data_IF_481472760330
#
_entry.id   IF_481472760330
#
_cell.length_a   1.000
_cell.length_b   1.000
_cell.length_c   1.000
_cell.angle_alpha   90.00
_cell.angle_beta   90.00
_cell.angle_gamma   90.00
#
_symmetry.space_group_name_H-M   'P 1'
#
loop_
_entity.id
_entity.type
_entity.pdbx_description
1 polymer ?
#
# COMPACT_ATOMS: atom_id res chain seq x y z
N UNK A 1 15.83 4.91 4.87
CA UNK A 1 15.35 5.49 3.65
C UNK A 1 14.60 3.87 2.84
N UNK A 2 13.49 3.77 1.93
CA UNK A 2 13.19 2.78 1.79
C UNK A 2 14.14 1.94 0.72
N UNK A 3 13.53 0.64 0.85
CA UNK A 3 13.93 -0.33 0.54
C UNK A 3 14.03 -0.35 -1.07
N UNK A 4 12.71 0.30 -1.26
CA UNK A 4 12.03 0.32 -3.03
C UNK A 4 12.00 1.48 -3.48
N UNK A 5 12.33 1.67 -4.68
CA UNK A 5 11.95 2.78 -5.23
C UNK A 5 10.55 2.75 -5.96
N UNK A 6 9.46 3.91 -5.42
CA UNK A 6 8.19 4.25 -6.21
C UNK A 6 8.07 4.91 -7.35
N UNK A 7 7.69 4.64 -8.12
CA UNK A 7 7.33 4.75 -9.37
C UNK A 7 5.93 5.75 -8.99
N UNK A 8 5.99 7.15 -9.09
CA UNK A 8 4.71 7.62 -9.61
C UNK A 8 5.11 8.43 -10.24
N UNK A 9 3.67 9.17 -10.91
CA UNK A 9 2.84 9.78 -12.20
C UNK A 9 1.96 10.69 -12.07
N UNK A 10 1.78 11.92 -12.45
CA UNK A 10 0.42 11.85 -12.18
C UNK A 10 -0.96 12.10 -12.00
N UNK A 11 -0.87 10.38 -12.75
CA UNK A 11 -2.16 9.57 -12.88
C UNK A 11 -2.35 8.97 -11.47
N UNK A 12 -1.34 8.14 -10.99
CA UNK A 12 -1.52 7.08 -9.74
C UNK A 12 -1.33 8.42 -8.64
N UNK A 13 -0.49 9.75 -8.20
CA UNK A 13 -0.66 10.39 -7.90
C UNK A 13 -2.42 11.12 -7.72
N UNK A 14 -2.91 11.49 -8.48
CA UNK A 14 -4.49 12.10 -8.88
C UNK A 14 -5.46 10.84 -8.45
N UNK A 15 -5.06 9.39 -8.54
CA UNK A 15 -6.16 8.46 -7.76
C UNK A 15 -5.84 8.25 -6.86
N UNK A 16 -5.01 8.72 -5.89
CA UNK A 16 -4.69 7.82 -4.91
C UNK A 16 -5.37 9.36 -3.94
N UNK A 17 -5.35 10.76 -4.48
CA UNK A 17 -5.93 11.69 -4.07
C UNK A 17 -7.06 11.72 -3.73
N UNK A 18 -7.72 11.02 -4.59
CA UNK A 18 -9.46 10.76 -4.83
C UNK A 18 -10.03 10.13 -3.42
N UNK A 19 -8.86 9.22 -3.07
CA UNK A 19 -9.37 8.37 -1.65
C UNK A 19 -8.81 9.00 -0.42
N UNK A 20 -8.01 10.32 -0.59
CA UNK A 20 -7.51 11.30 0.92
C UNK A 20 -5.98 10.20 1.23
N UNK A 21 -5.46 9.74 0.33
CA UNK A 21 -4.30 9.52 0.43
C UNK A 21 -3.22 10.19 -0.03
N UNK A 22 -1.97 10.42 0.48
CA UNK A 22 -0.89 11.12 -0.18
C UNK A 22 0.32 9.81 -0.34
N UNK A 23 1.01 10.04 -1.51
CA UNK A 23 2.00 9.17 -1.71
C UNK A 23 3.02 8.75 -0.65
N UNK A 24 3.21 9.44 0.05
CA UNK A 24 4.29 9.02 1.45
C UNK A 24 3.51 8.34 2.71
N UNK A 25 2.29 8.36 2.53
CA UNK A 25 1.20 7.60 3.94
C UNK A 25 1.03 5.86 2.99
N UNK A 26 1.53 5.81 1.56
CA UNK A 26 1.50 4.34 0.66
C UNK A 26 2.65 3.85 0.57
N UNK A 27 3.92 4.51 0.74
CA UNK A 27 5.29 4.03 1.03
C UNK A 27 5.16 3.82 2.25
N UNK A 28 5.02 4.32 3.49
CA UNK A 28 5.28 4.57 4.60
C UNK A 28 4.79 2.98 5.16
N UNK A 29 3.02 2.60 4.36
CA UNK A 29 2.83 1.08 4.74
C UNK A 29 3.78 -0.10 4.20
N UNK A 30 3.95 0.21 3.11
CA UNK A 30 5.29 -0.85 2.10
C UNK A 30 6.07 -0.37 2.71
N UNK A 31 7.11 0.44 3.63
CA UNK A 31 7.95 -0.26 4.39
C UNK A 31 7.74 -0.31 5.68
N UNK A 32 7.04 -0.04 6.67
CA UNK A 32 6.75 -0.98 7.68
C UNK A 32 6.32 -2.16 7.83
N UNK A 33 6.96 -2.92 7.60
CA UNK A 33 6.53 -4.56 7.88
C UNK A 33 4.84 -5.11 7.29
N UNK A 34 4.09 -4.33 6.18
CA UNK A 34 2.98 -4.87 5.88
C UNK A 34 2.82 -6.26 5.81
N UNK A 35 1.30 -6.73 6.08
CA UNK A 35 0.81 -7.60 5.67
C UNK A 35 0.68 -7.74 4.11
N UNK A 36 1.02 -8.89 3.15
CA UNK A 36 1.19 -8.94 2.01
C UNK A 36 0.69 -10.08 1.37
N UNK A 37 -0.26 -9.77 0.16
CA UNK A 37 -1.30 -11.16 -0.38
C UNK A 37 -0.69 -10.66 -1.83
N UNK A 38 -0.85 -11.92 -2.83
CA UNK A 38 -0.77 -11.62 -4.07
C UNK A 38 -2.31 -12.00 -4.16
N UNK A 39 -2.97 -10.86 -5.39
CA UNK A 39 -4.06 -11.05 -5.74
C UNK A 39 -4.61 -11.04 -7.72
N UNK A 40 -3.22 -11.36 -7.82
CA UNK A 40 -3.41 -11.29 -9.64
C UNK A 40 -1.96 -12.09 -10.19
N UNK A 41 -1.74 -11.41 -11.75
CA UNK A 41 -0.52 -11.47 -12.31
C UNK A 41 0.41 -10.25 -11.60
N UNK A 42 0.95 -10.36 -11.06
CA UNK A 42 1.96 -9.35 -10.87
C UNK A 42 1.27 -8.40 -9.90
N UNK A 43 0.15 -8.69 -9.41
CA UNK A 43 -0.13 -7.63 -8.65
C UNK A 43 -0.45 -7.92 -7.38
N UNK A 44 -0.24 -7.43 -5.90
CA UNK A 44 0.00 -7.61 -4.95
C UNK A 44 -0.86 -6.35 -4.13
N UNK A 45 -1.31 -6.74 -2.97
CA UNK A 45 -1.90 -6.26 -2.16
C UNK A 45 -1.16 -6.04 -0.78
N UNK A 46 -1.07 -4.92 -0.12
CA UNK A 46 0.20 -4.25 1.48
C UNK A 46 -1.53 -3.89 2.37
N UNK A 47 -1.43 -4.41 3.43
CA UNK A 47 -2.38 -4.09 4.51
C UNK A 47 -1.80 -3.83 5.61
N UNK A 48 -1.59 -2.45 6.14
CA UNK A 48 -0.28 -1.74 7.02
C UNK A 48 -1.16 -0.62 7.40
N UNK A 49 -0.01 0.14 8.61
CA UNK A 49 -0.35 1.59 8.95
C UNK A 49 0.55 2.20 8.49
N UNK A 50 -0.02 3.57 8.54
CA UNK A 50 1.04 4.63 8.50
C UNK A 50 2.11 5.29 9.87
N UNK A 51 2.45 5.80 9.26
CA UNK A 51 3.20 7.07 11.11
C UNK A 51 2.11 7.76 12.02
N UNK A 52 1.26 8.05 10.99
CA UNK A 52 0.32 8.59 11.62
C UNK A 52 -0.91 8.01 12.19
N UNK A 53 -0.49 6.54 12.22
CA UNK A 53 -1.98 5.34 12.58
C UNK A 53 -3.26 5.42 11.83
N UNK A 54 -3.36 5.89 10.56
CA UNK A 54 -4.18 5.18 9.70
C UNK A 54 -3.34 3.88 9.01
N UNK A 55 -5.11 3.33 8.93
CA UNK A 55 -4.35 1.79 8.18
C UNK A 55 -5.19 1.89 6.52
N UNK A 56 -4.22 1.79 6.17
CA UNK A 56 -4.56 1.64 4.45
C UNK A 56 -4.05 0.37 3.70
N UNK A 57 -4.93 0.44 2.55
CA UNK A 57 -4.72 -0.80 1.74
C UNK A 57 -4.45 -0.51 0.50
N UNK A 58 -2.68 -1.08 -0.08
CA UNK A 58 -2.23 -0.61 -0.99
C UNK A 58 -2.06 -1.71 -1.85
N UNK A 59 -3.06 -1.49 -3.21
CA UNK A 59 -2.29 -1.93 -4.29
C UNK A 59 -1.26 -1.67 -4.83
N UNK A 60 -0.61 -2.70 -5.96
CA UNK A 60 1.25 -2.00 -6.10
C UNK A 60 1.09 -3.26 -7.27
N UNK A 61 1.76 -2.99 -8.09
CA UNK A 61 2.82 -3.92 -9.42
C UNK A 61 4.05 -4.17 -8.56
N UNK A 62 4.53 -4.76 -8.79
CA UNK A 62 6.30 -5.20 -8.86
C UNK A 62 6.34 -4.80 -10.46
N UNK A 63 7.39 -3.78 -10.85
CA UNK A 63 8.02 -3.91 -12.24
C UNK A 63 9.83 -4.37 -11.96
N UNK A 64 10.33 -4.63 -11.02
CA UNK A 64 11.29 -4.75 -10.81
C UNK A 64 11.46 -5.51 -9.29
N UNK A 65 13.03 -6.42 -8.93
CA UNK A 65 13.04 -6.89 -7.42
C UNK A 65 13.10 -5.25 -6.09
N UNK A 66 13.26 -4.48 -6.49
CA UNK A 66 13.26 -2.96 -6.12
C UNK A 66 12.43 -1.95 -6.43
N UNK A 67 11.46 -2.17 -8.13
CA UNK A 67 10.40 -1.13 -8.11
C UNK A 67 8.87 -1.56 -8.16
N UNK A 68 8.42 -0.88 -7.43
CA UNK A 68 7.13 -0.25 -7.13
C UNK A 68 5.98 0.33 -7.78
N UNK A 69 5.27 0.17 -8.90
CA UNK A 69 4.11 1.10 -8.99
C UNK A 69 3.02 0.85 -7.94
N UNK A 70 2.64 2.14 -7.00
CA UNK A 70 1.71 1.78 -6.68
C UNK A 70 0.39 2.39 -7.77
N UNK A 71 -0.69 1.48 -7.82
CA UNK A 71 -2.26 1.54 -8.24
C UNK A 71 -3.13 1.98 -7.33
N UNK A 72 -3.33 1.96 -6.37
CA UNK A 72 -4.31 2.64 -5.47
C UNK A 72 -3.90 2.35 -3.95
N UNK A 73 -4.79 3.38 -3.35
CA UNK A 73 -4.24 2.97 -2.22
C UNK A 73 -5.64 3.91 -1.39
N UNK A 74 -6.48 3.11 -0.31
CA UNK A 74 -7.29 3.56 -0.16
C UNK A 74 -7.35 3.32 1.52
N UNK A 75 -8.13 3.89 3.08
CA UNK A 75 -8.63 3.44 4.33
C UNK A 75 -8.72 1.98 4.16
N UNK A 76 -8.09 1.31 4.98
CA UNK A 76 -9.24 -0.25 5.22
C UNK A 76 -10.61 -0.31 6.09
N UNK A 77 -11.07 -0.52 5.66
CA UNK A 77 -12.64 -0.66 6.05
C UNK A 77 -12.49 -1.81 7.65
N UNK A 78 -13.31 -1.15 8.72
CA UNK A 78 -13.57 -2.10 9.68
C UNK A 78 -13.12 -3.30 9.47
N UNK A 79 -13.99 -4.49 8.55
CA UNK A 79 -13.61 -5.60 8.57
C UNK A 79 -12.24 -6.12 7.88
N UNK A 80 -11.86 -5.44 6.99
CA UNK A 80 -10.48 -6.04 6.66
C UNK A 80 -9.22 -5.62 7.57
N UNK A 81 -9.29 -4.73 8.65
CA UNK A 81 -8.39 -4.22 10.25
C UNK A 81 -8.56 -5.28 11.00
N UNK A 82 -9.93 -5.82 11.22
CA UNK A 82 -10.15 -6.83 11.61
C UNK A 82 -9.82 -8.20 11.04
N UNK A 83 -9.60 -8.79 10.05
CA UNK A 83 -9.25 -9.95 9.32
C UNK A 83 -7.73 -9.83 9.50
N UNK A 84 -6.47 -8.39 9.36
CA UNK A 84 -5.20 -9.14 9.13
C UNK A 84 -5.11 -9.10 10.60
N UNK A 85 -5.34 -8.38 11.87
CA UNK A 85 -5.08 -8.68 12.99
C UNK A 85 -4.89 -9.80 13.47
N UNK A 86 -6.04 -11.08 12.85
CA UNK A 86 -6.29 -12.11 13.25
C UNK A 86 -5.24 -13.19 12.84
N UNK A 87 -4.72 -12.89 11.66
CA UNK A 87 -3.94 -13.13 10.63
C UNK A 87 -1.92 -13.03 11.32
N UNK A 88 -1.99 -12.00 11.40
CA UNK A 88 -0.24 -10.97 11.64
C UNK A 88 0.12 -12.23 13.35
N UNK A 89 -0.56 -12.79 13.75
CA UNK A 89 -0.37 -13.53 15.08
C UNK A 89 0.02 -15.23 14.40
#
# INVERSE_FOLDING_TARGET
MSQYRFWWDETNIEHIANHGVEPYEAEEVIDDDPFITKVGEGKYVAYGQTDAGRYLLVVFARKSEQRLRIITARDMTVAERKRIKRRGK
#
